data_IF_191907527639
#
_entry.id   IF_191907527639
#
_cell.length_a   1.000
_cell.length_b   1.000
_cell.length_c   1.000
_cell.angle_alpha   90.00
_cell.angle_beta   90.00
_cell.angle_gamma   90.00
#
_symmetry.space_group_name_H-M   'P 1'
#
loop_
_entity.id
_entity.type
_entity.pdbx_description
1 polymer ?
#
# COMPACT_ATOMS: atom_id res chain seq x y z
N UNK A 1 -18.01 1.49 -0.53
CA UNK A 1 -16.53 0.98 -0.23
C UNK A 1 -15.99 1.98 -1.28
N UNK A 2 -15.19 2.79 -0.94
CA UNK A 2 -14.79 4.17 -1.62
C UNK A 2 -14.05 3.51 -3.48
N UNK A 3 -13.23 2.55 -3.01
CA UNK A 3 -12.80 1.35 -4.39
C UNK A 3 -13.93 1.33 -5.42
N UNK A 4 -15.62 0.93 -4.90
CA UNK A 4 -16.46 0.73 -5.59
C UNK A 4 -17.45 2.15 -6.16
N UNK A 5 -17.23 3.11 -5.38
CA UNK A 5 -17.75 4.79 -5.69
C UNK A 5 -16.74 5.15 -6.77
N UNK A 6 -16.06 4.98 -6.91
CA UNK A 6 -14.33 5.40 -7.86
C UNK A 6 -14.31 4.77 -8.90
N UNK A 7 -15.22 3.79 -9.11
CA UNK A 7 -14.66 3.03 -10.52
C UNK A 7 -14.88 3.03 -11.79
N UNK A 8 -15.69 3.61 -11.85
CA UNK A 8 -16.46 5.08 -12.80
C UNK A 8 -15.46 6.17 -13.58
N UNK A 9 -14.50 6.50 -12.15
CA UNK A 9 -13.59 7.81 -12.55
C UNK A 9 -12.38 7.09 -12.88
N UNK A 10 -12.22 5.64 -13.34
CA UNK A 10 -10.63 4.94 -12.97
C UNK A 10 -9.88 5.36 -12.04
N UNK A 11 -10.01 5.52 -11.30
CA UNK A 11 -9.46 5.18 -9.61
C UNK A 11 -9.25 4.17 -9.07
N UNK A 12 -8.07 3.47 -8.81
CA UNK A 12 -7.98 2.54 -8.33
C UNK A 12 -7.74 3.21 -6.28
N UNK A 13 -8.04 2.14 -5.38
CA UNK A 13 -8.10 2.66 -4.03
C UNK A 13 -8.10 1.64 -3.27
N UNK A 14 -6.36 1.32 -2.99
CA UNK A 14 -5.91 0.13 -2.05
C UNK A 14 -5.72 0.94 -0.60
N UNK A 15 -5.68 -0.34 -0.09
CA UNK A 15 -5.25 -0.23 1.66
C UNK A 15 -3.43 -0.93 1.58
N UNK A 16 -2.17 -0.20 2.02
CA UNK A 16 -1.05 -1.43 2.55
C UNK A 16 -0.53 -0.93 3.83
N UNK A 17 0.08 -2.25 4.09
CA UNK A 17 0.87 -2.25 5.54
C UNK A 17 2.31 -2.27 5.31
N UNK A 18 2.94 -1.37 5.41
CA UNK A 18 3.88 -0.71 5.20
C UNK A 18 5.04 -1.64 5.82
N UNK A 19 5.13 -2.70 7.41
CA UNK A 19 5.15 -2.78 8.15
C UNK A 19 5.63 -2.18 9.38
N UNK A 20 6.95 -2.93 10.18
CA UNK A 20 6.99 -1.86 11.44
C UNK A 20 8.23 -0.71 10.94
N UNK A 21 8.24 0.36 10.36
CA UNK A 21 9.29 0.97 9.45
C UNK A 21 10.23 1.84 10.94
N UNK A 22 11.56 2.24 9.89
CA UNK A 22 12.23 3.54 11.20
C UNK A 22 11.34 4.75 10.48
N UNK A 23 10.62 5.33 11.47
CA UNK A 23 10.46 6.24 11.34
C UNK A 23 10.76 7.22 12.76
N UNK A 24 9.76 8.58 12.73
CA UNK A 24 9.98 8.46 14.29
C UNK A 24 8.29 8.34 14.87
N UNK A 25 7.13 7.70 14.17
CA UNK A 25 6.29 6.88 14.85
C UNK A 25 7.07 5.36 14.96
N UNK A 26 7.57 4.88 14.57
CA UNK A 26 8.01 3.49 14.59
C UNK A 26 8.86 3.11 16.09
N UNK A 27 10.66 4.47 15.61
CA UNK A 27 11.42 4.44 16.49
C UNK A 27 12.38 3.67 15.80
N UNK A 28 13.61 3.71 16.50
CA UNK A 28 15.17 3.02 15.94
C UNK A 28 15.16 1.49 15.52
N UNK A 29 14.29 0.76 17.11
CA UNK A 29 14.53 -0.35 17.03
C UNK A 29 13.49 -0.98 15.61
N UNK A 30 12.54 -0.25 14.87
CA UNK A 30 11.60 -0.91 13.67
C UNK A 30 12.35 -1.83 12.78
N UNK A 31 12.44 -3.11 12.35
CA UNK A 31 12.71 -3.72 11.54
C UNK A 31 12.99 -3.85 10.26
N UNK A 32 11.98 -2.46 9.90
CA UNK A 32 12.53 -1.87 8.13
C UNK A 32 12.90 -0.54 7.88
N UNK A 33 13.48 -0.79 7.39
CA UNK A 33 13.67 0.95 6.39
C UNK A 33 12.76 1.64 6.42
N UNK A 34 12.64 2.76 5.92
CA UNK A 34 11.69 3.91 4.93
C UNK A 34 11.52 3.44 3.59
N UNK A 35 12.60 3.03 3.13
CA UNK A 35 12.66 2.48 1.56
C UNK A 35 11.84 1.23 1.35
N UNK A 36 12.05 0.49 2.32
CA UNK A 36 11.32 -0.62 2.18
C UNK A 36 9.94 -1.04 2.94
N UNK A 37 9.40 0.74 3.39
CA UNK A 37 8.20 0.95 4.10
C UNK A 37 7.66 1.52 2.77
N UNK A 38 7.98 2.21 2.05
CA UNK A 38 7.57 2.81 1.16
C UNK A 38 7.18 1.95 -0.52
N UNK A 39 7.81 1.69 -0.53
CA UNK A 39 7.90 0.14 -1.57
C UNK A 39 6.32 -0.36 -2.51
N UNK A 40 5.75 -0.68 -1.57
CA UNK A 40 4.57 -1.11 -2.02
C UNK A 40 3.23 0.51 -2.01
N UNK A 41 3.88 0.80 -1.55
CA UNK A 41 2.62 2.42 -1.90
C UNK A 41 3.07 3.20 -3.11
N UNK A 42 4.15 3.31 -3.65
CA UNK A 42 4.75 3.88 -4.71
C UNK A 42 4.71 2.67 -5.49
N UNK A 43 4.91 1.43 -5.93
CA UNK A 43 4.53 0.70 -6.39
C UNK A 43 2.91 0.78 -7.03
N UNK A 44 2.05 0.68 -5.97
CA UNK A 44 0.88 0.94 -5.86
C UNK A 44 0.11 2.26 -7.00
N UNK A 45 0.74 3.34 -6.62
CA UNK A 45 0.91 4.65 -7.30
C UNK A 45 1.05 4.97 -8.79
N UNK A 46 2.47 4.37 -8.88
CA UNK A 46 3.57 4.52 -10.55
C UNK A 46 2.97 2.84 -11.19
N UNK A 47 3.18 1.74 -10.78
CA UNK A 47 3.49 0.22 -11.96
C UNK A 47 2.65 -0.05 -11.91
N UNK A 48 1.57 -0.21 -10.59
CA UNK A 48 -0.25 -1.24 -10.62
C UNK A 48 -1.08 -0.78 -11.59
N UNK A 49 -1.66 -2.07 -11.87
CA UNK A 49 -2.39 -1.57 -12.57
C UNK A 49 -3.93 -1.38 -12.30
N UNK A 50 -4.62 -0.40 -12.34
CA UNK A 50 -5.36 0.13 -12.09
C UNK A 50 -7.15 -0.82 -11.77
N UNK A 51 -6.93 -2.05 -12.47
CA UNK A 51 -8.24 -3.22 -11.94
C UNK A 51 -7.72 -3.67 -10.55
N UNK A 52 -6.30 -2.89 -10.16
CA UNK A 52 -6.29 -3.67 -8.81
C UNK A 52 -6.44 -2.60 -7.62
N UNK A 53 -7.84 -2.97 -7.05
CA UNK A 53 -8.59 -1.78 -6.71
C UNK A 53 -9.61 -2.57 -5.64
N UNK A 54 -9.70 -2.01 -4.08
CA UNK A 54 -10.14 -2.10 -3.62
C UNK A 54 -9.95 -3.74 -2.70
N UNK A 55 -8.62 -3.99 -2.37
CA UNK A 55 -7.47 -4.74 -2.35
C UNK A 55 -6.46 -4.32 -1.08
N UNK A 56 -6.10 -5.27 -0.43
CA UNK A 56 -5.30 -5.11 0.93
C UNK A 56 -3.82 -5.48 0.69
N UNK A 57 -2.41 -5.05 0.90
CA UNK A 57 -0.92 -5.01 -0.03
C UNK A 57 -0.44 -5.24 1.30
N UNK A 58 1.03 -5.49 1.17
CA UNK A 58 2.31 -5.83 2.08
C UNK A 58 3.33 -6.62 0.76
N UNK A 59 4.33 -5.97 0.93
CA UNK A 59 5.81 -6.46 0.01
C UNK A 59 4.95 -6.40 -1.61
N UNK A 60 4.18 -6.18 -1.84
CA UNK A 60 3.67 -6.28 -3.60
C UNK A 60 2.61 -7.21 -3.25
N UNK A 61 2.59 -8.07 -2.64
CA UNK A 61 1.65 -8.97 -2.59
C UNK A 61 0.12 -8.70 -1.75
N UNK A 62 -0.62 -9.34 -2.61
CA UNK A 62 -2.04 -9.35 -2.09
C UNK A 62 -2.21 -10.02 -0.59
N UNK A 63 -3.22 -9.35 0.46
CA UNK A 63 -2.78 -10.23 1.90
C UNK A 63 -4.84 -9.98 2.23
N UNK A 64 -5.28 -10.94 2.97
CA UNK A 64 -6.34 -10.80 3.55
C UNK A 64 -6.65 -9.65 4.71
N UNK A 65 -7.87 -9.13 4.56
CA UNK A 65 -8.21 -8.11 5.38
C UNK A 65 -8.62 -8.20 6.80
#
# INVERSE_FOLDING_TARGET
MLAAALRDHGIAVNSMCPGWVRTDMGGPDATRSVEEGADTAVWLADEAAQELTGKFFRSRAEIDW
#
